data_IF_114419204963
#
_entry.id   IF_114419204963
#
_cell.length_a   1.000
_cell.length_b   1.000
_cell.length_c   1.000
_cell.angle_alpha   90.00
_cell.angle_beta   90.00
_cell.angle_gamma   90.00
#
_symmetry.space_group_name_H-M   'P 1'
#
loop_
_entity.id
_entity.type
_entity.pdbx_description
1 polymer ?
#
# COMPACT_ATOMS: atom_id res chain seq x y z
N UNK A 1 4.13 2.61 -20.44
CA UNK A 1 3.67 3.41 -19.21
C UNK A 1 5.42 4.67 -18.06
N UNK A 2 4.76 5.39 -17.58
CA UNK A 2 5.97 5.45 -16.91
C UNK A 2 5.47 4.74 -15.55
N UNK A 3 6.67 4.64 -14.97
CA UNK A 3 6.78 3.72 -13.23
C UNK A 3 6.10 4.49 -12.82
N UNK A 4 5.58 5.78 -12.45
CA UNK A 4 4.99 6.96 -12.02
C UNK A 4 3.31 6.24 -11.86
N UNK A 5 3.15 6.23 -13.28
CA UNK A 5 1.32 5.76 -13.79
C UNK A 5 1.23 4.97 -13.49
N UNK A 6 2.04 3.66 -12.92
CA UNK A 6 1.64 2.20 -12.74
C UNK A 6 1.57 2.40 -11.28
N UNK A 7 2.63 3.19 -10.72
CA UNK A 7 2.22 3.21 -8.89
C UNK A 7 1.04 3.85 -8.68
N UNK A 8 0.82 5.29 -9.95
CA UNK A 8 -0.33 5.79 -9.15
C UNK A 8 -2.16 4.92 -9.32
N UNK A 9 -1.51 3.86 -10.50
CA UNK A 9 -2.74 3.13 -10.98
C UNK A 9 -2.67 1.75 -9.56
N UNK A 10 -1.80 1.25 -8.92
CA UNK A 10 -2.09 0.82 -8.35
C UNK A 10 -2.78 1.10 -7.31
N UNK A 11 -2.46 2.48 -6.25
CA UNK A 11 -2.51 2.86 -5.11
C UNK A 11 -4.25 3.05 -5.74
N UNK A 12 -4.58 3.71 -6.79
CA UNK A 12 -6.22 4.38 -6.87
C UNK A 12 -6.98 2.86 -6.52
N UNK A 13 -6.31 1.76 -7.05
CA UNK A 13 -7.05 -0.15 -7.16
C UNK A 13 -7.42 -0.24 -5.68
N UNK A 14 -6.15 0.19 -4.90
CA UNK A 14 -6.39 -0.24 -3.57
C UNK A 14 -7.12 0.82 -3.13
N UNK A 15 -7.36 2.40 -3.14
CA UNK A 15 -8.30 3.07 -2.08
C UNK A 15 -9.72 2.64 -2.64
N UNK A 16 -9.63 1.62 -3.99
CA UNK A 16 -11.21 1.11 -4.12
C UNK A 16 -11.66 -0.37 -3.41
N UNK A 17 -10.62 -0.65 -3.01
CA UNK A 17 -10.69 -1.89 -2.55
C UNK A 17 -10.41 -3.23 -3.08
N UNK A 18 -10.54 -2.79 -4.43
CA UNK A 18 -10.47 -3.84 -5.36
C UNK A 18 -9.01 -4.44 -5.63
N UNK A 19 -8.68 -5.41 -4.86
CA UNK A 19 -7.21 -6.20 -4.41
C UNK A 19 -6.45 -7.08 -5.46
N UNK A 20 -7.60 -7.66 -6.28
CA UNK A 20 -7.25 -8.34 -7.30
C UNK A 20 -7.15 -7.91 -8.83
N UNK A 21 -7.70 -6.11 -9.00
CA UNK A 21 -7.41 -5.37 -9.96
C UNK A 21 -6.00 -4.39 -9.51
N UNK A 22 -6.10 -4.36 -8.18
CA UNK A 22 -4.29 -3.89 -7.69
C UNK A 22 -3.28 -4.90 -7.99
N UNK A 23 -3.35 -6.46 -7.96
CA UNK A 23 -2.41 -7.20 -7.99
C UNK A 23 -2.52 -7.39 -9.30
N UNK A 24 -2.95 -6.84 -10.70
CA UNK A 24 -2.95 -7.17 -11.84
C UNK A 24 -1.64 -6.26 -12.59
N UNK A 25 -1.31 -5.25 -11.84
CA UNK A 25 -0.19 -4.49 -12.16
C UNK A 25 1.19 -4.70 -11.10
N UNK A 26 1.76 -5.49 -10.45
CA UNK A 26 2.74 -6.50 -9.97
C UNK A 26 3.23 -7.72 -10.46
N UNK A 27 4.56 -7.81 -10.43
CA UNK A 27 5.22 -9.21 -11.19
C UNK A 27 4.33 -10.28 -10.02
N UNK A 28 4.91 -11.79 -11.11
CA UNK A 28 4.72 -12.73 -10.01
C UNK A 28 5.46 -12.87 -8.48
N UNK A 29 6.61 -12.47 -8.70
CA UNK A 29 7.64 -12.58 -7.93
C UNK A 29 7.80 -10.84 -6.82
N UNK A 30 6.81 -10.26 -6.93
CA UNK A 30 6.56 -8.87 -6.51
C UNK A 30 7.21 -9.16 -4.81
N UNK A 31 8.25 -8.27 -4.37
CA UNK A 31 8.62 -8.17 -2.77
C UNK A 31 7.71 -7.09 -2.03
N UNK A 32 6.32 -7.56 -1.15
CA UNK A 32 5.92 -6.46 -0.59
C UNK A 32 6.48 -6.22 0.91
N UNK A 33 7.03 -5.44 1.14
CA UNK A 33 8.16 -5.36 2.46
C UNK A 33 7.21 -3.74 3.22
N UNK A 34 6.74 -4.41 4.04
CA UNK A 34 6.16 -3.67 5.67
C UNK A 34 7.32 -3.82 6.05
N UNK A 35 8.41 -2.66 6.26
CA UNK A 35 9.39 -2.50 7.25
C UNK A 35 9.56 -2.98 8.67
N UNK A 36 8.53 -2.69 9.30
CA UNK A 36 8.51 -3.30 11.00
C UNK A 36 7.85 -4.54 10.62
N UNK A 37 7.72 -5.10 9.88
CA UNK A 37 6.77 -5.93 10.14
C UNK A 37 6.78 -7.41 9.36
N UNK A 38 7.92 -7.25 8.06
CA UNK A 38 8.56 -7.87 7.40
C UNK A 38 7.31 -8.00 5.97
N UNK A 39 8.70 -8.88 5.28
CA UNK A 39 8.33 -9.22 3.95
C UNK A 39 7.21 -10.48 3.71
N UNK A 40 6.28 -10.23 2.20
CA UNK A 40 5.82 -11.38 2.36
C UNK A 40 5.71 -11.25 0.42
N UNK A 41 6.11 -12.09 -0.36
CA UNK A 41 6.24 -12.45 -1.88
C UNK A 41 5.01 -12.85 -2.47
N UNK A 42 4.91 -12.27 -3.81
CA UNK A 42 3.82 -12.26 -5.08
C UNK A 42 2.69 -11.66 -4.56
N UNK A 43 1.15 -12.02 -5.77
CA UNK A 43 0.43 -11.20 -5.48
C UNK A 43 -0.36 -11.86 -4.15
N UNK A 44 -0.14 -13.42 -3.74
CA UNK A 44 -1.00 -13.41 -2.67
C UNK A 44 -0.47 -13.48 -1.41
N UNK A 45 0.92 -12.75 -1.69
CA UNK A 45 1.07 -12.18 0.05
C UNK A 45 0.65 -11.32 0.23
N UNK A 46 0.10 -10.24 -1.40
CA UNK A 46 -0.33 -8.63 -1.22
C UNK A 46 -1.60 -9.26 -0.41
N UNK A 47 -2.03 -10.23 -0.82
CA UNK A 47 -3.76 -9.98 -0.54
C UNK A 47 -3.75 -10.61 0.40
N UNK A 48 -3.22 -11.38 1.07
CA UNK A 48 -2.85 -12.11 2.62
C UNK A 48 -3.10 -10.81 3.70
N UNK A 49 -2.16 -9.66 3.30
CA UNK A 49 -1.98 -8.80 4.06
C UNK A 49 -2.66 -7.84 3.84
N UNK A 50 -2.85 -7.74 2.60
CA UNK A 50 -4.01 -6.26 2.70
C UNK A 50 -5.23 -6.48 2.92
N UNK A 51 -5.46 -8.18 2.45
CA UNK A 51 -6.91 -8.30 2.88
C UNK A 51 -7.73 -8.79 3.84
N UNK A 52 -6.68 -8.86 5.23
CA UNK A 52 -6.62 -8.92 6.67
C UNK A 52 -7.32 -7.50 7.29
N UNK A 53 -6.86 -6.21 6.04
CA UNK A 53 -7.42 -4.92 6.91
C UNK A 53 -8.25 -4.57 6.19
N UNK A 54 -8.38 -4.50 4.73
CA UNK A 54 -9.74 -4.62 3.81
C UNK A 54 -11.10 -5.28 4.31
N UNK A 55 -10.69 -6.66 4.90
CA UNK A 55 -12.04 -7.22 5.48
C UNK A 55 -12.55 -6.74 6.75
N UNK A 56 -11.30 -5.82 7.66
CA UNK A 56 -11.63 -5.49 8.41
C UNK A 56 -13.04 -4.14 8.53
N UNK A 57 -12.31 -3.20 7.45
CA UNK A 57 -12.47 -2.12 7.23
C UNK A 57 -13.70 -1.60 5.85
N UNK A 58 -14.26 -0.38 5.93
CA UNK A 58 -15.55 -0.17 5.27
C UNK A 58 -14.71 1.08 4.30
N UNK A 59 -13.56 1.47 4.38
CA UNK A 59 -13.48 2.70 3.73
C UNK A 59 -11.26 2.59 3.51
N UNK A 60 -11.10 2.94 2.85
CA UNK A 60 -9.41 2.88 2.41
C UNK A 60 -9.27 4.50 1.85
N UNK A 61 -8.29 5.10 1.96
CA UNK A 61 -8.24 6.87 2.04
C UNK A 61 -6.99 7.15 1.74
N UNK A 62 -5.95 6.80 0.55
CA UNK A 62 -4.18 6.83 0.93
C UNK A 62 -4.08 8.03 0.15
N UNK A 63 -3.74 8.88 0.55
CA UNK A 63 -3.48 10.28 0.15
C UNK A 63 -1.90 10.16 -0.02
N UNK A 64 -1.37 10.72 -1.33
CA UNK A 64 -0.10 10.77 -1.68
C UNK A 64 0.07 12.58 -1.65
N UNK A 65 1.03 12.75 -0.47
CA UNK A 65 1.58 14.28 -0.70
C UNK A 65 2.67 14.56 -1.84
N UNK A 66 4.06 13.63 -2.18
CA UNK A 66 4.66 14.06 -2.66
C UNK A 66 5.13 12.55 -3.28
N UNK A 67 5.66 12.74 -4.11
CA UNK A 67 5.81 11.57 -5.04
C UNK A 67 7.01 12.11 -6.13
N UNK A 68 8.16 11.52 -5.74
CA UNK A 68 9.24 11.43 -7.03
C UNK A 68 9.57 10.45 -7.79
N UNK A 69 9.63 10.21 -9.29
CA UNK A 69 10.13 9.43 -9.82
C UNK A 69 11.26 9.34 -10.46
N UNK A 70 12.33 8.52 -11.11
CA UNK A 70 13.35 8.44 -11.32
C UNK A 70 13.70 6.94 -12.44
N UNK A 71 13.37 6.77 -13.67
CA UNK A 71 13.43 5.56 -14.32
C UNK A 71 12.43 4.62 -13.64
N UNK A 72 12.94 3.34 -13.15
CA UNK A 72 12.43 2.44 -12.16
C UNK A 72 11.90 3.04 -10.87
N UNK A 73 12.38 3.45 -10.36
CA UNK A 73 12.17 4.28 -8.83
C UNK A 73 11.18 5.13 -8.56
N UNK A 74 10.56 4.86 -7.98
CA UNK A 74 9.30 5.65 -7.47
C UNK A 74 9.29 5.86 -5.70
N UNK A 75 9.06 7.30 -5.16
CA UNK A 75 9.38 7.10 -4.13
C UNK A 75 8.03 8.13 -3.33
N UNK A 76 7.01 8.00 -2.66
CA UNK A 76 6.43 9.08 -2.02
C UNK A 76 6.53 8.63 -0.42
N UNK A 77 5.56 10.09 -0.31
CA UNK A 77 5.38 10.34 0.69
C UNK A 77 3.58 10.22 1.11
N UNK A 78 3.21 9.05 2.28
CA UNK A 78 2.05 9.26 1.79
C UNK A 78 1.00 9.54 3.43
N UNK A 79 -0.30 9.78 3.97
CA UNK A 79 -0.97 9.32 4.74
C UNK A 79 -2.31 8.19 3.98
N UNK A 80 -1.79 6.51 4.75
CA UNK A 80 -2.64 6.14 4.34
C UNK A 80 -3.77 5.96 5.52
N UNK A 81 -5.12 6.42 4.95
CA UNK A 81 -6.04 6.13 5.77
C UNK A 81 -7.38 5.22 5.87
N UNK A 82 -8.00 4.71 6.63
CA UNK A 82 -8.50 3.78 7.13
C UNK A 82 -9.29 4.01 7.64
N UNK A 83 -10.83 3.48 7.07
CA UNK A 83 -12.57 3.94 7.83
C UNK A 83 -13.18 2.99 8.18
N UNK A 84 -13.57 3.29 9.41
CA UNK A 84 -14.49 1.79 10.09
C UNK A 84 -15.50 2.93 10.70
N UNK A 85 -17.05 2.26 10.41
CA UNK A 85 -18.14 3.08 11.70
C UNK A 85 -18.28 4.57 11.60
N UNK A 86 -17.28 5.25 10.53
CA UNK A 86 -17.48 6.68 11.04
C UNK A 86 -16.12 7.13 11.67
N UNK A 87 -15.17 6.05 11.97
CA UNK A 87 -14.08 6.64 12.56
C UNK A 87 -12.72 6.16 11.70
N UNK A 88 -11.38 7.25 11.57
CA UNK A 88 -10.14 7.10 11.08
C UNK A 88 -9.02 7.04 11.52
N UNK A 89 -8.13 6.18 10.88
CA UNK A 89 -6.86 6.43 11.54
C UNK A 89 -6.18 6.77 10.15
N UNK A 90 -5.21 7.27 11.05
CA UNK A 90 -4.18 7.78 9.66
C UNK A 90 -2.74 7.76 10.10
N UNK A 91 -2.13 6.78 9.26
CA UNK A 91 -1.08 6.49 9.10
C UNK A 91 0.12 7.11 8.32
N UNK A 92 1.46 7.75 8.86
CA UNK A 92 1.99 8.24 7.90
C UNK A 92 2.77 7.27 7.64
N UNK A 93 3.22 7.15 6.35
CA UNK A 93 4.18 5.84 5.44
C UNK A 93 5.33 7.22 4.26
N UNK A 94 6.46 6.26 4.19
CA UNK A 94 7.32 6.41 3.45
C UNK A 94 6.90 5.50 2.25
N UNK A 95 7.14 5.43 0.87
CA UNK A 95 6.81 4.55 -0.09
C UNK A 95 8.36 4.21 -1.03
N UNK A 96 8.50 2.81 -1.39
CA UNK A 96 9.34 2.58 -2.55
C UNK A 96 8.66 1.69 -3.07
N UNK A 97 8.87 2.34 -4.59
CA UNK A 97 8.57 1.36 -5.44
C UNK A 97 9.07 0.89 -6.72
N UNK A 98 10.07 -0.20 -6.75
CA UNK A 98 10.62 -0.49 -8.16
C UNK A 98 9.17 -1.11 -9.57
N UNK A 99 9.65 -0.83 -10.62
CA UNK A 99 8.70 -0.81 -11.92
C UNK A 99 9.34 -1.38 -12.83
N UNK A 100 9.44 -2.84 -13.31
CA UNK A 100 9.70 -3.16 -14.12
C UNK A 100 9.23 -4.18 -15.13
N UNK A 101 9.45 -3.72 -16.54
CA UNK A 101 8.00 -4.04 -17.35
C UNK A 101 6.87 -4.04 -17.53
N UNK A 102 6.97 -2.73 -16.96
CA UNK A 102 5.14 -2.40 -16.77
C UNK A 102 4.65 -2.99 -15.36
N UNK A 103 5.16 -3.58 -14.95
CA UNK A 103 4.78 -4.35 -13.08
C UNK A 103 6.13 -3.83 -12.34
N UNK A 104 4.71 -3.59 -10.78
CA UNK A 104 5.71 -3.61 -9.80
C UNK A 104 6.55 -4.52 -9.31
N UNK A 105 7.79 -4.47 -8.91
CA UNK A 105 8.49 -5.64 -8.83
C UNK A 105 9.25 -5.82 -7.10
N UNK A 106 9.31 -4.35 -6.74
CA UNK A 106 9.22 -4.34 -5.44
C UNK A 106 8.28 -2.94 -4.97
N UNK A 107 7.26 -3.60 -3.17
CA UNK A 107 6.70 -2.22 -2.87
C UNK A 107 7.72 -2.04 -1.55
N UNK A 108 7.97 -1.32 -0.75
CA UNK A 108 8.74 -1.28 0.01
C UNK A 108 7.95 -0.42 1.22
N UNK A 109 7.38 -0.03 2.61
CA UNK A 109 6.98 0.55 3.43
C UNK A 109 7.21 1.16 4.24
N UNK A 110 7.74 2.38 4.75
CA UNK A 110 8.32 2.84 6.07
C UNK A 110 7.15 3.67 6.83
N UNK A 111 7.17 2.58 7.93
CA UNK A 111 5.91 3.69 9.12
C UNK A 111 6.05 3.37 10.45
N UNK A 112 5.79 3.87 11.36
CA UNK A 112 5.97 3.27 12.99
C UNK A 112 5.10 2.34 13.21
N UNK A 113 5.17 1.38 13.86
CA UNK A 113 4.19 0.04 13.91
C UNK A 113 3.72 0.45 15.48
N UNK A 114 4.16 1.31 16.41
CA UNK A 114 3.22 1.60 17.70
C UNK A 114 2.23 2.66 16.54
N UNK A 115 2.32 3.70 16.36
CA UNK A 115 1.38 4.43 15.84
C UNK A 115 0.18 3.43 14.73
N UNK A 116 0.43 2.54 14.09
CA UNK A 116 -0.27 1.75 13.13
C UNK A 116 -1.14 0.65 14.37
N UNK A 117 -0.17 0.37 15.44
CA UNK A 117 -1.09 -0.95 16.44
C UNK A 117 -1.95 -0.26 17.34
N UNK A 118 -1.67 1.46 17.75
CA UNK A 118 -2.12 2.25 18.69
C UNK A 118 -3.57 2.52 18.18
N UNK A 119 -3.57 2.92 16.67
CA UNK A 119 -4.83 3.57 16.19
C UNK A 119 -5.83 2.28 15.67
N UNK A 120 -4.79 1.10 15.09
CA UNK A 120 -5.81 0.38 14.43
C UNK A 120 -6.75 -0.44 15.73
N UNK A 121 -6.15 -0.56 17.03
CA UNK A 121 -6.84 -0.63 17.97
C UNK A 121 -8.05 0.00 18.71
N UNK A 122 -7.78 1.11 18.66
CA UNK A 122 -8.98 2.12 19.18
C UNK A 122 -10.05 2.02 17.67
N UNK A 123 -9.98 1.94 16.24
CA UNK A 123 -10.39 2.22 15.14
C UNK A 123 -11.53 0.88 15.36
N UNK A 124 -10.75 -0.16 15.65
CA UNK A 124 -11.86 -1.67 15.80
C UNK A 124 -12.25 -2.03 17.10
N UNK A 125 -12.74 -1.06 17.62
CA UNK A 125 -12.68 -1.21 19.37
C UNK A 125 -14.43 -0.50 19.43
#
# INVERSE_FOLDING_TARGET
MAAEDIVNEFMARIVRMDLDAACELVSDDVEYDNVPMGKVYGPDGIKSVLGQMVGMLDEVDWVIHRQIASDSLVLNERTDRFGKGGKWMELPVAGVFEVHDNRITLWRDYFDLTTMTNQLTELVS
#
